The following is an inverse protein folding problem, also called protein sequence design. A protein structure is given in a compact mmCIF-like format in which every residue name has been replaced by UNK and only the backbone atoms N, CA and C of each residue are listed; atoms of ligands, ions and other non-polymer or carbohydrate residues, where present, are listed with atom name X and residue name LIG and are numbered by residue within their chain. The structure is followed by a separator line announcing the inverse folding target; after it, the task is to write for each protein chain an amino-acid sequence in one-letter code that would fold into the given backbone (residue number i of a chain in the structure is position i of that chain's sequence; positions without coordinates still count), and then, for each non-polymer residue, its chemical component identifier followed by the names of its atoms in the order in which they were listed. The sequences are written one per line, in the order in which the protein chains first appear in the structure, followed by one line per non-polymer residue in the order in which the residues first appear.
data_IF_930357275579
#
_entry.id   IF_930357275579
#
_cell.length_a   1.000
_cell.length_b   1.000
_cell.length_c   1.000
_cell.angle_alpha   90.00
_cell.angle_beta   90.00
_cell.angle_gamma   90.00
#
_symmetry.space_group_name_H-M   'P 1'
#
loop_
_entity.id
_entity.type
_entity.pdbx_description
1 polymer ?
#
# COMPACT_ATOMS: atom_id res chain seq x y z
N UNK A 1 -16.60 -13.64 2.74
CA UNK A 1 -16.63 -12.31 3.94
C UNK A 1 -16.69 -11.01 2.81
N UNK A 2 -17.77 -9.92 3.45
CA UNK A 2 -17.54 -8.84 2.32
C UNK A 2 -17.35 -7.60 3.50
N UNK A 3 -16.82 -6.66 3.16
CA UNK A 3 -16.02 -5.46 4.08
C UNK A 3 -16.68 -4.77 3.72
N UNK A 4 -16.94 -3.46 4.16
CA UNK A 4 -17.92 -1.98 4.36
C UNK A 4 -16.49 -1.33 3.45
N UNK A 5 -16.08 -1.40 2.49
CA UNK A 5 -15.36 -0.63 1.58
C UNK A 5 -16.05 0.89 1.69
N UNK A 6 -15.37 2.14 2.20
CA UNK A 6 -13.86 2.13 2.16
C UNK A 6 -13.45 1.68 3.32
N UNK A 7 -14.38 2.41 4.66
CA UNK A 7 -13.81 2.51 5.90
C UNK A 7 -13.49 1.28 6.52
N UNK A 8 -13.48 -0.05 6.11
CA UNK A 8 -13.58 -1.46 6.77
C UNK A 8 -12.61 -2.07 5.79
N UNK A 9 -11.21 -2.39 5.79
CA UNK A 9 -10.61 -3.07 5.18
C UNK A 9 -9.23 -4.15 6.23
N UNK A 10 -8.65 -4.96 5.74
CA UNK A 10 -8.12 -6.34 6.24
C UNK A 10 -6.71 -6.14 6.82
N UNK A 11 -6.21 -6.18 8.00
CA UNK A 11 -5.45 -5.46 8.52
C UNK A 11 -4.25 -7.28 8.61
N UNK A 12 -5.40 -8.21 9.07
CA UNK A 12 -4.54 -9.55 9.38
C UNK A 12 -5.13 -10.28 8.94
N UNK A 13 -4.65 -11.79 8.82
CA UNK A 13 -5.19 -13.50 8.26
C UNK A 13 -4.00 -13.86 9.55
N UNK A 14 -4.87 -14.94 9.88
CA UNK A 14 -4.10 -16.05 10.74
C UNK A 14 -4.74 -17.27 10.43
N UNK A 15 -4.31 -18.64 10.92
CA UNK A 15 -4.44 -19.67 10.14
C UNK A 15 -3.62 -20.85 11.00
N UNK A 16 -4.06 -22.33 9.93
CA UNK A 16 -2.98 -23.60 10.69
C UNK A 16 -2.90 -24.02 9.26
N UNK A 17 -1.77 -25.02 9.31
CA UNK A 17 -1.33 -25.68 8.29
C UNK A 17 -0.68 -26.94 8.92
N UNK A 18 -1.74 -28.10 8.52
CA UNK A 18 -1.30 -29.49 8.37
C UNK A 18 -1.70 -30.19 6.78
N UNK A 19 -0.92 -31.31 7.08
CA UNK A 19 -1.15 -32.18 5.87
C UNK A 19 -2.64 -32.90 6.45
N UNK A 20 -3.14 -33.14 5.01
CA UNK A 20 -4.32 -33.85 5.74
C UNK A 20 -4.76 -35.41 5.76
N UNK A 21 -3.47 -36.52 5.23
CA UNK A 21 -3.05 -37.82 5.54
C UNK A 21 -1.49 -37.33 6.18
N UNK A 22 -1.32 -38.86 7.02
CA UNK A 22 0.32 -38.87 7.51
C UNK A 22 0.42 -39.03 6.80
N UNK A 23 2.39 -37.97 6.86
CA UNK A 23 3.01 -37.87 6.12
C UNK A 23 2.94 -36.98 4.63
N UNK A 24 1.94 -36.52 4.41
CA UNK A 24 1.59 -35.92 3.36
C UNK A 24 2.38 -34.37 3.33
N UNK A 25 1.88 -33.57 2.57
CA UNK A 25 2.36 -32.33 2.24
C UNK A 25 1.78 -31.78 3.24
N UNK A 26 2.07 -30.27 4.05
CA UNK A 26 1.10 -29.62 4.88
C UNK A 26 0.27 -28.78 3.62
N UNK A 27 -1.23 -28.36 3.73
CA UNK A 27 -1.79 -27.39 3.41
C UNK A 27 -2.49 -26.49 3.89
N UNK A 28 -3.17 -25.37 3.86
CA UNK A 28 -3.95 -24.40 4.47
C UNK A 28 -5.04 -25.19 5.06
N UNK A 29 -4.93 -25.39 6.30
CA UNK A 29 -6.47 -26.12 6.88
C UNK A 29 -7.64 -25.57 7.37
N UNK A 30 -7.36 -23.77 8.03
CA UNK A 30 -8.04 -23.17 8.08
C UNK A 30 -7.28 -21.44 7.89
N UNK A 31 -8.35 -20.24 7.61
CA UNK A 31 -8.30 -18.77 7.18
C UNK A 31 -9.21 -18.32 8.11
N UNK A 32 -8.40 -17.26 9.01
CA UNK A 32 -9.62 -16.36 9.81
C UNK A 32 -8.93 -15.16 9.65
N UNK A 33 -9.43 -14.28 8.76
CA UNK A 33 -9.64 -13.11 8.65
C UNK A 33 -9.80 -11.33 9.72
N UNK A 34 -8.80 -10.71 9.44
CA UNK A 34 -9.39 -9.56 10.48
C UNK A 34 -9.13 -8.65 9.60
N UNK A 35 -10.02 -7.19 10.13
CA UNK A 35 -10.11 -5.79 9.20
C UNK A 35 -10.14 -5.06 10.69
N UNK A 36 -9.66 -3.85 10.44
CA UNK A 36 -9.78 -2.78 11.27
C UNK A 36 -11.29 -3.07 12.59
N UNK A 37 -12.46 -3.68 12.09
CA UNK A 37 -13.50 -3.45 12.64
C UNK A 37 -13.55 -4.54 13.25
N UNK A 38 -13.64 -6.18 12.48
CA UNK A 38 -14.09 -7.44 13.29
C UNK A 38 -13.37 -8.55 12.40
N UNK A 39 -13.51 -9.67 12.74
CA UNK A 39 -12.68 -10.82 12.59
C UNK A 39 -14.01 -11.57 11.95
N UNK A 40 -13.89 -12.36 10.80
CA UNK A 40 -14.48 -13.43 10.14
C UNK A 40 -13.78 -14.91 10.15
N UNK A 41 -14.35 -16.02 10.45
CA UNK A 41 -13.44 -17.24 10.42
C UNK A 41 -13.54 -18.32 12.26
N UNK A 42 -12.89 -19.12 12.83
CA UNK A 42 -12.05 -19.62 11.34
C UNK A 42 -12.43 -20.20 10.08
N UNK A 43 -12.56 -20.36 9.10
CA UNK A 43 -12.83 -20.82 8.20
C UNK A 43 -12.51 -22.35 7.80
N UNK A 44 -12.59 -23.22 8.60
CA UNK A 44 -12.36 -24.66 8.22
C UNK A 44 -11.52 -25.57 9.25
N UNK A 45 -10.75 -26.19 9.57
CA UNK A 45 -10.21 -26.74 10.90
C UNK A 45 -8.87 -26.34 11.27
N UNK A 46 -8.66 -26.13 12.75
CA UNK A 46 -7.70 -25.21 13.87
C UNK A 46 -7.04 -26.73 14.36
N UNK A 47 -5.83 -27.08 12.64
CA UNK A 47 -5.13 -28.57 13.26
C UNK A 47 -3.79 -28.15 12.73
N UNK A 48 -2.68 -28.58 13.42
CA UNK A 48 -1.38 -28.64 12.97
C UNK A 48 -0.75 -26.75 13.36
N UNK A 49 -0.17 -26.23 12.41
CA UNK A 49 0.91 -24.99 12.81
C UNK A 49 0.22 -23.62 12.82
N UNK A 50 -0.32 -22.87 14.02
CA UNK A 50 -0.71 -22.37 12.90
C UNK A 50 0.41 -20.68 12.99
N UNK A 51 -0.43 -20.18 11.89
CA UNK A 51 0.46 -18.95 11.35
C UNK A 51 -0.28 -17.67 11.54
N UNK A 52 0.55 -16.02 11.34
CA UNK A 52 -0.34 -15.02 11.34
C UNK A 52 0.24 -13.93 10.66
N UNK A 53 -0.32 -13.19 9.95
CA UNK A 53 0.19 -12.10 9.30
C UNK A 53 -0.17 -10.94 9.55
N UNK A 54 0.30 -9.84 10.13
CA UNK A 54 -0.41 -9.07 10.16
C UNK A 54 -0.11 -7.59 9.77
N UNK A 55 -0.47 -7.01 9.12
CA UNK A 55 0.14 -5.41 8.75
C UNK A 55 -0.69 -3.68 9.80
N UNK A 56 0.86 -3.78 9.74
CA UNK A 56 0.33 -2.57 10.40
C UNK A 56 0.66 -0.79 9.78
N UNK A 57 0.11 0.15 9.45
CA UNK A 57 0.16 0.58 8.86
C UNK A 57 -0.63 0.52 6.62
N UNK A 58 -1.12 -0.55 6.98
CA UNK A 58 -1.26 -0.96 5.60
C UNK A 58 -2.40 -1.85 5.10
N UNK A 59 -3.40 -2.43 4.64
CA UNK A 59 -3.99 -2.89 4.10
C UNK A 59 -3.91 -4.17 3.23
N UNK A 60 -4.45 -5.26 3.32
CA UNK A 60 -4.49 -6.08 2.69
C UNK A 60 -5.51 -6.09 1.41
N UNK A 61 -4.79 -5.78 -0.25
CA UNK A 61 -5.48 -5.74 -0.85
C UNK A 61 -5.90 -7.11 -2.00
N UNK A 62 -5.43 -7.60 -1.72
CA UNK A 62 -5.53 -8.91 -2.40
C UNK A 62 -4.81 -9.93 -1.96
N UNK A 63 -4.98 -11.18 -2.95
CA UNK A 63 -4.18 -12.43 -2.11
C UNK A 63 -3.86 -13.15 -3.56
N UNK A 64 -2.78 -13.64 -3.49
CA UNK A 64 -2.29 -14.79 -4.39
C UNK A 64 -1.84 -16.10 -3.96
N UNK A 65 -1.68 -17.20 -4.35
CA UNK A 65 -1.88 -18.08 -3.94
C UNK A 65 -1.39 -19.47 -4.80
N UNK A 66 -1.32 -21.22 -4.54
CA UNK A 66 -1.01 -22.04 -5.54
C UNK A 66 -2.43 -23.06 -4.43
N UNK A 67 -2.97 -24.11 -5.33
CA UNK A 67 -4.08 -24.91 -5.11
C UNK A 67 -4.23 -25.69 -6.17
N UNK A 68 -4.49 -26.84 -5.35
CA UNK A 68 -4.48 -28.54 -6.04
C UNK A 68 -6.48 -28.96 -5.29
N UNK A 69 -6.18 -29.92 -4.63
CA UNK A 69 -7.53 -30.60 -3.91
C UNK A 69 -7.37 -29.52 -2.61
N UNK A 70 -6.98 -29.09 -2.34
CA UNK A 70 -6.46 -28.19 -1.24
C UNK A 70 -6.16 -26.98 -1.50
N UNK A 71 -6.21 -25.60 -0.66
CA UNK A 71 -5.33 -24.56 -0.56
C UNK A 71 -3.28 -24.71 -0.17
N UNK A 72 -2.36 -25.28 -1.34
CA UNK A 72 -1.21 -25.31 -0.74
C UNK A 72 -0.80 -24.34 -0.31
N UNK A 73 -0.72 -22.92 -0.76
CA UNK A 73 0.05 -21.70 -0.18
C UNK A 73 -0.89 -20.52 -0.53
N UNK A 74 -1.13 -19.72 0.29
CA UNK A 74 -1.51 -18.26 0.00
C UNK A 74 -0.36 -17.12 0.47
N UNK A 75 -0.25 -16.25 -0.04
CA UNK A 75 0.67 -15.03 -0.06
C UNK A 75 -0.67 -13.95 0.28
N UNK A 76 0.25 -12.31 0.11
CA UNK A 76 -0.91 -11.16 0.63
C UNK A 76 -0.12 -9.99 -0.40
N UNK A 77 -0.92 -9.27 -1.26
CA UNK A 77 -0.70 -8.09 -1.63
C UNK A 77 -1.02 -6.95 -0.40
N UNK A 78 -0.05 -6.04 -0.48
CA UNK A 78 0.04 -5.34 0.74
C UNK A 78 -0.60 -3.79 -0.20
N UNK A 79 -1.02 -2.81 0.31
CA UNK A 79 -0.62 -1.20 -0.01
C UNK A 79 -0.86 -0.08 1.27
N UNK A 80 0.09 0.63 1.43
CA UNK A 80 0.19 1.41 2.36
C UNK A 80 -0.91 2.17 2.11
N UNK A 81 -1.66 2.57 3.65
CA UNK A 81 -2.88 3.47 3.91
C UNK A 81 -2.18 4.55 3.54
N UNK A 82 -1.97 4.89 2.05
CA UNK A 82 -1.92 6.67 2.13
C UNK A 82 -3.11 6.78 2.97
N UNK A 83 -2.65 7.98 3.74
CA UNK A 83 -3.37 8.81 4.60
C UNK A 83 -4.33 9.60 3.62
N UNK A 84 -5.86 9.32 3.14
CA UNK A 84 -6.31 9.57 2.44
C UNK A 84 -7.22 10.88 3.23
N UNK A 85 -6.49 11.94 3.74
CA UNK A 85 -7.30 13.29 4.84
C UNK A 85 -6.75 13.29 5.78
N UNK A 86 -5.18 12.47 6.36
CA UNK A 86 -5.10 13.32 7.83
C UNK A 86 -4.80 14.60 7.36
N UNK A 87 -5.37 15.85 8.48
CA UNK A 87 -5.02 17.26 8.89
C UNK A 87 -3.83 17.66 8.14
N UNK A 88 -2.31 16.92 8.23
CA UNK A 88 -1.51 16.84 7.94
C UNK A 88 -1.53 17.20 6.00
N UNK A 89 -2.05 16.33 5.16
CA UNK A 89 -1.98 16.01 4.11
C UNK A 89 -2.96 17.60 3.49
N UNK A 90 -3.96 17.77 3.95
CA UNK A 90 -4.92 19.06 4.38
C UNK A 90 -4.04 20.43 4.46
N UNK A 91 -2.94 20.64 5.51
CA UNK A 91 -2.31 21.66 5.61
C UNK A 91 -1.23 21.43 4.99
N UNK A 92 -0.56 20.43 4.34
CA UNK A 92 0.26 20.51 3.24
C UNK A 92 -0.37 21.01 1.71
N UNK A 93 -1.91 20.71 1.41
CA UNK A 93 -2.61 20.65 0.22
C UNK A 93 -2.60 21.64 0.09
N UNK A 94 -3.08 22.42 1.68
CA UNK A 94 -3.45 24.10 1.61
C UNK A 94 -2.66 25.12 1.33
N UNK A 95 -0.86 24.66 2.17
CA UNK A 95 0.39 25.23 1.99
C UNK A 95 0.81 25.56 0.60
N UNK A 96 0.59 24.31 -0.48
CA UNK A 96 1.13 24.34 -1.55
C UNK A 96 -0.03 25.33 -2.32
N UNK A 97 -1.58 25.10 -2.36
CA UNK A 97 -2.58 26.08 -2.66
C UNK A 97 -2.14 27.92 -2.38
N UNK A 98 -1.26 27.67 -1.13
CA UNK A 98 -0.98 29.43 -1.01
C UNK A 98 0.38 30.14 -1.15
N UNK A 99 1.10 28.63 -1.71
CA UNK A 99 2.66 28.96 -2.21
C UNK A 99 2.28 29.28 -3.44
N UNK A 100 1.41 28.46 -4.18
CA UNK A 100 1.29 29.04 -5.70
C UNK A 100 0.69 30.72 -6.07
N UNK A 101 -0.07 30.99 -5.15
CA UNK A 101 -0.46 32.03 -5.19
C UNK A 101 0.63 33.38 -4.69
N UNK A 102 1.74 32.87 -4.03
CA UNK A 102 2.94 33.77 -3.77
C UNK A 102 3.87 33.74 -5.18
N UNK A 103 3.89 32.47 -5.62
CA UNK A 103 4.33 32.85 -7.25
C UNK A 103 3.97 33.62 -8.34
N UNK A 104 2.83 33.93 -8.20
CA UNK A 104 2.05 34.69 -9.20
C UNK A 104 1.99 36.11 -9.04
N UNK A 105 2.13 36.77 -7.85
CA UNK A 105 2.27 38.11 -7.04
C UNK A 105 4.01 37.96 -7.23
N UNK A 106 4.86 37.57 -7.13
CA UNK A 106 6.26 37.75 -6.99
C UNK A 106 6.64 37.34 -8.32
N UNK A 107 5.98 38.14 -9.64
CA UNK A 107 7.08 38.42 -10.87
C UNK A 107 7.91 39.47 -11.04
N UNK A 108 8.82 38.90 -10.43
CA UNK A 108 9.72 40.59 -10.71
C UNK A 108 11.19 39.89 -11.38
N UNK A 109 11.29 39.32 -12.67
CA UNK A 109 12.39 39.51 -13.57
C UNK A 109 13.11 40.21 -14.73
N UNK A 110 13.19 41.60 -14.54
CA UNK A 110 13.38 42.50 -15.68
C UNK A 110 14.91 42.80 -15.36
N UNK A 111 16.00 42.47 -15.21
CA UNK A 111 17.41 43.03 -15.93
C UNK A 111 18.20 41.81 -16.94
N UNK A 112 17.95 42.27 -18.12
CA UNK A 112 19.22 42.07 -19.31
C UNK A 112 20.53 42.13 -18.29
N UNK A 113 21.72 41.64 -18.12
CA UNK A 113 22.92 41.56 -18.46
C UNK A 113 23.60 40.21 -18.73
N UNK A 114 24.42 40.24 -19.61
CA UNK A 114 25.61 39.32 -19.38
C UNK A 114 25.78 38.58 -20.89
N UNK A 115 25.56 38.98 -22.23
CA UNK A 115 26.43 38.53 -23.26
C UNK A 115 27.95 38.56 -22.63
N UNK A 116 28.24 36.96 -23.47
CA UNK A 116 30.11 36.97 -23.64
C UNK A 116 30.52 37.81 -25.07
N UNK A 117 31.62 38.00 -24.43
CA UNK A 117 32.07 39.32 -25.56
C UNK A 117 32.89 37.83 -27.27
N UNK A 118 31.88 38.62 -28.10
CA UNK A 118 32.13 38.44 -29.26
C UNK A 118 33.65 38.14 -30.10
N UNK A 119 34.39 37.24 -30.53
CA UNK A 119 35.58 37.21 -30.76
C UNK A 119 35.55 36.82 -32.02
N UNK A 120 35.29 37.98 -33.22
CA UNK A 120 35.54 37.29 -34.73
C UNK A 120 35.33 38.78 -35.37
N UNK A 121 36.36 39.44 -35.62
CA UNK A 121 36.24 40.17 -37.03
C UNK A 121 36.76 39.65 -38.37
N UNK A 122 35.97 39.93 -39.44
CA UNK A 122 36.29 39.35 -40.59
C UNK A 122 37.17 40.22 -41.22
N UNK A 123 37.76 39.87 -42.20
CA UNK A 123 38.20 40.41 -43.52
C UNK A 123 39.37 40.52 -43.88
N UNK A 124 40.31 39.43 -44.63
CA UNK A 124 41.23 39.95 -45.90
C UNK A 124 40.80 39.15 -46.69
#
# INVERSE_FOLDING_TARGET
VKLQYPDEFLTMVSGYLSPVVRGGTPVVRCLTFKSNKRSWGPYGVEQGTPFSFSMDGGAIVGFHGRSGWYLDSIGFRLAPLHNRGGLQDMFRQKLRSFGALASRTLGYNDVEEGNPVRTAKVSG
#
